data_IF_954811022609
#
_entry.id   IF_954811022609
#
_cell.length_a   1.000
_cell.length_b   1.000
_cell.length_c   1.000
_cell.angle_alpha   90.00
_cell.angle_beta   90.00
_cell.angle_gamma   90.00
#
_symmetry.space_group_name_H-M   'P 1'
#
loop_
_entity.id
_entity.type
_entity.pdbx_description
1 polymer ?
#
# COMPACT_ATOMS: atom_id res chain seq x y z
N UNK A 1 -6.29 4.49 29.32
CA UNK A 1 -6.98 5.36 28.34
C UNK A 1 -6.58 6.27 27.81
N UNK A 2 -7.62 6.83 26.55
CA UNK A 2 -7.24 7.90 25.64
C UNK A 2 -8.37 9.17 26.31
N UNK A 3 -9.68 8.55 27.41
CA UNK A 3 -10.08 9.39 28.00
C UNK A 3 -9.57 9.47 29.33
N UNK A 4 -9.39 10.74 29.77
CA UNK A 4 -9.19 11.04 31.59
C UNK A 4 -10.59 11.97 32.00
N UNK A 5 -10.67 11.72 33.49
CA UNK A 5 -11.89 12.87 34.08
C UNK A 5 -11.19 13.69 34.46
N UNK A 6 -11.21 15.11 34.64
CA UNK A 6 -10.49 15.93 35.68
C UNK A 6 -12.15 16.53 36.36
N UNK A 7 -12.51 16.32 37.34
CA UNK A 7 -13.89 16.78 38.09
C UNK A 7 -14.08 16.42 39.31
N UNK A 8 -14.02 17.16 40.31
CA UNK A 8 -14.91 16.68 41.80
C UNK A 8 -16.31 16.99 41.68
N UNK A 9 -17.01 16.11 42.52
CA UNK A 9 -18.61 16.28 42.49
C UNK A 9 -18.85 17.67 43.28
N UNK A 10 -19.67 18.43 42.50
CA UNK A 10 -20.47 19.09 43.03
C UNK A 10 -21.61 19.23 42.04
N UNK A 11 -23.34 19.61 42.98
CA UNK A 11 -24.43 19.83 42.13
C UNK A 11 -24.72 21.06 41.94
N UNK A 12 -25.46 21.49 40.65
CA UNK A 12 -26.47 21.91 40.25
C UNK A 12 -26.70 22.81 38.69
N UNK A 13 -25.78 22.18 38.32
CA UNK A 13 -25.98 22.43 36.84
C UNK A 13 -24.30 22.23 36.08
N UNK A 14 -24.52 20.80 35.24
CA UNK A 14 -22.94 20.08 35.27
C UNK A 14 -22.38 20.40 34.04
N UNK A 15 -21.00 21.05 34.01
CA UNK A 15 -20.41 21.28 33.13
C UNK A 15 -19.33 20.12 33.41
N UNK A 16 -19.63 19.18 32.74
CA UNK A 16 -18.46 17.77 32.61
C UNK A 16 -17.34 18.17 31.77
N UNK A 17 -16.25 18.60 32.13
CA UNK A 17 -14.68 18.32 31.46
C UNK A 17 -14.15 17.42 31.43
N UNK A 18 -13.77 16.95 29.83
CA UNK A 18 -13.09 15.85 29.85
C UNK A 18 -11.65 16.71 28.85
N UNK A 19 -10.63 15.67 29.07
CA UNK A 19 -9.56 15.68 27.65
C UNK A 19 -9.03 14.50 26.97
N UNK A 20 -9.78 14.40 26.23
CA UNK A 20 -8.86 13.87 24.88
C UNK A 20 -8.13 13.51 24.07
N UNK A 21 -7.10 12.78 24.65
CA UNK A 21 -5.70 12.83 24.04
C UNK A 21 -6.15 12.45 22.32
N UNK A 22 -5.00 13.21 22.24
CA UNK A 22 -5.11 12.85 20.13
C UNK A 22 -5.07 11.83 19.76
N UNK A 23 -5.88 11.27 18.74
CA UNK A 23 -5.40 9.86 18.00
C UNK A 23 -4.67 10.17 16.93
N UNK A 24 -3.66 9.57 17.21
CA UNK A 24 -2.56 9.69 16.36
C UNK A 24 -1.97 8.46 15.28
N UNK A 25 -3.49 7.68 15.10
CA UNK A 25 -3.66 6.68 14.77
C UNK A 25 -4.31 7.07 13.67
N UNK A 26 -4.16 6.30 12.43
CA UNK A 26 -5.24 7.00 10.86
C UNK A 26 -6.58 6.80 10.89
N UNK A 27 -6.80 5.40 11.58
CA UNK A 27 -8.04 5.12 11.47
C UNK A 27 -8.97 5.87 12.80
N UNK A 28 -10.16 6.23 12.58
CA UNK A 28 -11.13 6.25 13.33
C UNK A 28 -11.51 5.61 14.80
N UNK A 29 -11.53 6.55 16.02
CA UNK A 29 -11.79 5.59 16.93
C UNK A 29 -12.76 6.12 17.71
N UNK A 30 -13.68 5.47 18.64
CA UNK A 30 -14.58 5.57 19.47
C UNK A 30 -14.71 5.37 20.70
N UNK A 31 -15.40 5.70 21.80
CA UNK A 31 -15.73 5.04 23.27
C UNK A 31 -16.99 5.82 23.59
N UNK A 32 -16.95 4.95 24.41
CA UNK A 32 -18.66 5.26 25.21
C UNK A 32 -18.31 5.97 26.37
N UNK A 33 -18.84 7.09 27.11
CA UNK A 33 -19.06 7.27 28.60
C UNK A 33 -20.68 7.28 29.11
N UNK A 34 -20.40 6.86 30.11
CA UNK A 34 -21.74 6.60 30.69
C UNK A 34 -21.71 7.45 32.10
N UNK A 35 -22.75 8.13 32.44
CA UNK A 35 -23.04 9.44 33.42
C UNK A 35 -23.98 8.61 33.95
N UNK A 36 -24.19 8.55 35.65
CA UNK A 36 -25.14 8.35 36.21
C UNK A 36 -25.07 9.49 37.40
N UNK A 37 -26.83 9.64 37.70
CA UNK A 37 -27.06 10.87 38.32
C UNK A 37 -28.70 10.28 39.11
N UNK A 38 -28.49 9.45 40.49
CA UNK A 38 -28.84 8.90 40.98
C UNK A 38 -29.46 7.41 40.06
N UNK A 39 -30.60 7.08 39.95
CA UNK A 39 -31.61 6.13 38.90
C UNK A 39 -31.45 6.28 37.48
N UNK A 40 -31.09 7.49 37.11
CA UNK A 40 -30.75 8.10 35.60
C UNK A 40 -29.58 7.60 35.38
N UNK A 41 -29.37 7.21 33.67
CA UNK A 41 -28.37 6.96 33.34
C UNK A 41 -28.09 7.55 31.77
N UNK A 42 -27.03 8.18 31.07
CA UNK A 42 -27.38 8.43 29.98
C UNK A 42 -25.77 7.88 28.98
N UNK A 43 -25.30 7.65 28.28
CA UNK A 43 -24.44 7.42 27.02
C UNK A 43 -24.28 7.86 26.19
N UNK A 44 -22.95 8.97 26.40
CA UNK A 44 -22.54 9.29 25.37
C UNK A 44 -21.52 8.93 24.70
N UNK A 45 -21.69 8.73 23.47
CA UNK A 45 -20.85 8.02 22.47
C UNK A 45 -19.85 9.46 21.93
N UNK A 46 -18.30 8.97 22.39
CA UNK A 46 -17.27 9.88 21.31
C UNK A 46 -16.81 9.20 20.07
N UNK A 47 -16.51 9.60 19.29
CA UNK A 47 -16.03 9.90 17.95
C UNK A 47 -14.80 10.65 17.30
N UNK A 48 -13.66 10.13 17.58
CA UNK A 48 -12.70 10.79 17.22
C UNK A 48 -12.12 10.24 15.71
N UNK A 49 -12.22 11.29 14.83
CA UNK A 49 -11.03 10.98 13.84
C UNK A 49 -9.79 10.87 13.81
N UNK A 50 -8.97 9.94 12.93
CA UNK A 50 -7.86 9.61 12.81
C UNK A 50 -7.15 10.70 12.10
N UNK A 51 -5.69 10.40 12.48
CA UNK A 51 -5.16 11.62 12.10
C UNK A 51 -4.97 11.06 10.38
N UNK A 52 -5.42 12.91 9.55
CA UNK A 52 -5.26 13.24 8.38
C UNK A 52 -3.63 12.82 7.84
N UNK A 53 -3.34 12.25 6.85
CA UNK A 53 -1.94 11.68 6.51
C UNK A 53 -1.98 13.07 5.41
N UNK A 54 -1.01 13.77 5.41
CA UNK A 54 -0.74 14.50 4.46
C UNK A 54 -0.32 14.28 3.15
N UNK A 55 -0.31 14.40 1.99
CA UNK A 55 -0.18 14.54 1.15
C UNK A 55 1.89 14.46 0.89
N UNK A 56 2.31 15.10 1.46
CA UNK A 56 3.94 14.96 1.57
C UNK A 56 4.28 14.06 2.35
N UNK A 57 3.27 13.41 3.10
CA UNK A 57 3.86 12.33 4.01
C UNK A 57 3.59 11.22 3.09
N UNK A 58 2.69 10.88 2.44
CA UNK A 58 2.76 9.80 1.33
C UNK A 58 3.31 9.93 0.14
N UNK A 59 3.98 11.19 0.06
CA UNK A 59 4.78 11.01 -1.29
C UNK A 59 6.19 10.69 -0.69
N UNK A 60 6.51 11.56 0.55
CA UNK A 60 7.83 10.75 1.13
C UNK A 60 8.15 9.24 1.37
N UNK A 61 7.13 8.67 1.43
CA UNK A 61 6.67 7.23 1.59
C UNK A 61 7.05 7.11 0.26
N UNK A 62 5.91 7.00 -0.37
CA UNK A 62 6.12 6.35 -2.03
C UNK A 62 7.64 6.46 -2.90
N UNK A 63 8.10 7.68 -1.99
CA UNK A 63 9.75 7.99 -2.78
C UNK A 63 10.49 6.68 -2.03
N UNK A 64 10.43 6.88 -0.56
CA UNK A 64 11.32 6.24 -0.22
C UNK A 64 10.89 4.33 -0.27
N UNK A 65 9.84 4.02 -1.10
CA UNK A 65 9.44 2.62 -1.43
C UNK A 65 10.10 2.45 -2.65
N UNK A 66 10.46 3.71 -4.02
CA UNK A 66 10.75 3.31 -4.79
C UNK A 66 12.03 3.40 -4.47
N UNK A 67 12.75 4.03 -3.58
CA UNK A 67 14.45 4.31 -3.47
C UNK A 67 14.45 2.53 -3.11
N UNK A 68 14.00 1.82 -2.29
CA UNK A 68 14.02 0.77 -1.77
C UNK A 68 13.82 -0.78 -2.96
N UNK A 69 12.83 0.07 -3.68
CA UNK A 69 12.51 -0.80 -5.38
C UNK A 69 14.21 -0.55 -6.47
N UNK A 70 14.22 0.56 -6.33
CA UNK A 70 15.69 1.02 -7.00
C UNK A 70 16.95 0.08 -6.85
N UNK A 71 17.31 0.58 -5.19
CA UNK A 71 18.34 -0.55 -4.74
C UNK A 71 18.30 -1.93 -4.16
N UNK A 72 17.03 -2.78 -4.29
CA UNK A 72 16.91 -3.93 -4.69
C UNK A 72 17.09 -4.35 -6.05
N UNK A 73 16.82 -3.88 -6.82
CA UNK A 73 17.07 -4.03 -8.33
C UNK A 73 18.16 -3.54 -8.75
N UNK A 74 19.17 -2.87 -8.47
CA UNK A 74 20.40 -3.15 -9.10
C UNK A 74 20.10 -1.66 -9.97
N UNK A 75 19.48 -0.44 -9.26
CA UNK A 75 19.24 0.91 -10.11
C UNK A 75 20.29 1.64 -10.74
N UNK A 76 21.44 0.96 -10.25
CA UNK A 76 22.60 2.33 -10.76
C UNK A 76 23.29 1.50 -12.40
N UNK A 77 22.40 0.34 -12.47
CA UNK A 77 22.94 -0.39 -13.76
C UNK A 77 21.44 -0.29 -14.69
N UNK A 78 20.69 -0.47 -14.43
CA UNK A 78 19.59 -0.09 -15.47
C UNK A 78 20.11 0.75 -16.37
N UNK A 79 19.33 0.38 -17.70
CA UNK A 79 19.91 0.93 -18.82
C UNK A 79 18.97 2.27 -19.08
N UNK A 80 18.44 2.63 -18.11
CA UNK A 80 18.07 4.24 -18.30
C UNK A 80 16.83 4.45 -17.26
N UNK A 81 17.97 4.92 -15.62
CA UNK A 81 17.52 5.87 -14.82
C UNK A 81 17.65 6.78 -14.52
N UNK A 82 16.89 7.58 -15.17
CA UNK A 82 16.71 9.38 -15.94
C UNK A 82 16.15 9.75 -14.34
N UNK A 83 16.63 10.31 -13.92
CA UNK A 83 16.55 11.62 -12.57
C UNK A 83 16.10 10.56 -11.34
N UNK A 84 16.03 8.67 -10.97
CA UNK A 84 15.74 8.32 -9.88
C UNK A 84 16.86 8.62 -8.77
N UNK A 85 16.49 8.83 -7.45
CA UNK A 85 17.21 9.61 -6.68
C UNK A 85 17.52 10.91 -6.54
N UNK A 86 17.27 11.77 -7.34
CA UNK A 86 17.04 13.29 -7.58
C UNK A 86 16.18 13.55 -6.58
N UNK A 87 16.09 15.21 -6.81
CA UNK A 87 15.08 15.97 -5.63
C UNK A 87 14.04 16.49 -6.46
N UNK A 88 14.28 16.01 -7.89
CA UNK A 88 12.53 16.48 -8.91
C UNK A 88 11.65 15.08 -7.96
N UNK A 89 10.30 15.91 -8.46
CA UNK A 89 9.14 15.02 -8.28
C UNK A 89 9.20 13.55 -8.87
N UNK A 90 8.72 12.45 -8.07
CA UNK A 90 8.79 10.72 -8.89
C UNK A 90 8.35 11.26 -9.76
N UNK A 91 7.19 11.71 -10.22
CA UNK A 91 6.44 12.19 -11.50
C UNK A 91 7.69 12.11 -12.76
N UNK A 92 8.43 12.69 -12.17
CA UNK A 92 10.17 13.23 -13.30
C UNK A 92 10.92 12.04 -13.79
N UNK A 93 10.96 11.07 -12.92
CA UNK A 93 11.95 9.71 -12.53
C UNK A 93 11.29 8.67 -13.91
N UNK A 94 12.21 8.58 -14.84
CA UNK A 94 11.92 7.43 -15.89
C UNK A 94 11.04 6.18 -15.32
N UNK A 95 9.77 6.11 -15.62
CA UNK A 95 9.34 4.71 -15.76
C UNK A 95 8.13 5.08 -15.32
N UNK A 96 7.59 5.75 -14.37
CA UNK A 96 7.17 6.46 -12.91
C UNK A 96 6.15 7.07 -13.58
N UNK A 97 5.15 7.34 -13.45
CA UNK A 97 3.60 7.58 -13.89
C UNK A 97 2.51 8.12 -12.45
N UNK A 98 2.30 9.38 -12.23
CA UNK A 98 1.26 10.10 -11.28
C UNK A 98 0.20 10.35 -11.28
N UNK A 99 -1.29 10.14 -10.53
CA UNK A 99 -2.47 11.04 -10.87
C UNK A 99 -2.00 12.15 -10.60
N UNK A 100 -3.12 13.24 -10.29
CA UNK A 100 -3.15 14.39 -10.59
C UNK A 100 -2.87 15.02 -8.81
N UNK A 101 -3.39 14.14 -8.13
CA UNK A 101 -2.36 14.37 -6.56
C UNK A 101 -1.09 13.97 -6.48
N UNK A 102 -0.43 13.34 -7.47
CA UNK A 102 0.98 13.35 -7.56
C UNK A 102 1.51 11.69 -7.42
N UNK A 103 0.82 10.67 -7.16
CA UNK A 103 0.63 9.56 -6.19
C UNK A 103 0.73 8.55 -7.41
N UNK A 104 1.69 7.47 -7.12
CA UNK A 104 2.22 6.61 -7.91
C UNK A 104 1.00 5.50 -8.58
N UNK A 105 1.11 5.49 -9.91
CA UNK A 105 -0.11 4.93 -10.33
C UNK A 105 0.41 3.81 -11.31
N UNK A 106 2.11 3.91 -11.61
CA UNK A 106 2.27 3.77 -13.01
C UNK A 106 4.04 3.28 -12.85
N UNK A 107 4.10 1.87 -12.97
CA UNK A 107 5.70 1.30 -12.99
C UNK A 107 5.90 1.04 -14.31
N UNK A 108 6.55 1.58 -15.46
CA UNK A 108 7.14 0.69 -16.67
C UNK A 108 8.49 0.66 -16.64
N UNK A 109 8.89 -0.27 -16.49
CA UNK A 109 10.57 -0.06 -16.42
C UNK A 109 10.66 -1.84 -17.53
N UNK A 110 9.97 -1.96 -18.41
CA UNK A 110 10.22 -2.54 -19.46
C UNK A 110 11.68 -2.93 -20.34
N UNK A 111 12.51 -3.98 -20.28
CA UNK A 111 13.74 -4.17 -20.85
C UNK A 111 14.88 -2.85 -20.33
N UNK A 112 14.64 -2.67 -18.73
CA UNK A 112 15.58 -1.90 -18.52
C UNK A 112 16.79 -2.51 -17.69
N UNK A 113 17.35 -4.04 -17.94
CA UNK A 113 18.32 -4.42 -16.90
C UNK A 113 18.45 -4.36 -15.79
N UNK A 114 16.57 -4.16 -14.74
CA UNK A 114 16.99 -4.97 -13.43
C UNK A 114 17.21 -5.95 -12.99
N UNK A 115 17.49 -5.87 -12.08
CA UNK A 115 18.49 -7.32 -11.46
C UNK A 115 17.83 -7.68 -9.77
N UNK A 116 18.93 -8.23 -9.50
CA UNK A 116 18.43 -8.56 -8.06
C UNK A 116 16.73 -9.28 -8.06
N UNK A 117 16.43 -8.46 -6.57
CA UNK A 117 14.63 -9.03 -6.19
C UNK A 117 13.62 -8.23 -5.73
N UNK A 118 12.66 -8.21 -6.12
CA UNK A 118 11.83 -7.58 -5.56
C UNK A 118 11.57 -7.27 -3.86
N UNK A 119 11.81 -5.88 -3.36
CA UNK A 119 11.81 -5.95 -1.71
C UNK A 119 10.40 -6.07 -1.40
N UNK A 120 10.31 -6.03 -0.09
CA UNK A 120 9.01 -5.74 0.37
C UNK A 120 8.61 -4.07 0.49
N UNK A 121 7.52 -4.21 1.23
CA UNK A 121 7.09 -2.58 1.13
C UNK A 121 5.93 -2.24 0.17
N UNK A 122 6.27 -2.91 -1.54
CA UNK A 122 6.08 -2.15 -2.50
C UNK A 122 4.30 -1.99 -2.17
N UNK A 123 3.36 -2.97 -1.57
CA UNK A 123 1.98 -2.76 -1.28
C UNK A 123 2.20 -1.46 -0.97
N UNK A 124 2.82 -0.89 0.00
CA UNK A 124 2.66 0.53 0.12
C UNK A 124 2.36 1.67 -1.13
N UNK A 125 2.19 1.67 -2.29
CA UNK A 125 2.18 2.28 -3.32
C UNK A 125 0.09 1.88 -3.85
N UNK A 126 -0.38 2.40 -2.58
CA UNK A 126 -1.65 2.04 -2.66
C UNK A 126 -2.40 2.61 -3.82
N UNK A 127 -1.98 3.36 -4.74
CA UNK A 127 -3.08 3.38 -6.05
C UNK A 127 -2.42 3.01 -7.32
N UNK A 128 -1.02 2.00 -7.13
CA UNK A 128 -0.72 1.37 -8.44
C UNK A 128 -1.74 0.91 -8.91
N UNK A 129 -1.76 1.08 -10.45
CA UNK A 129 -2.66 -0.01 -11.30
C UNK A 129 -1.97 -0.68 -12.31
N UNK A 130 -0.29 -0.12 -12.45
CA UNK A 130 -0.14 -0.91 -13.45
C UNK A 130 1.25 -0.95 -13.06
N UNK A 131 1.95 -2.83 -13.28
CA UNK A 131 3.64 -2.35 -13.07
C UNK A 131 4.00 -3.79 -13.88
N UNK A 132 4.78 -2.74 -14.84
CA UNK A 132 5.65 -3.45 -15.74
C UNK A 132 6.85 -3.36 -15.71
N UNK A 133 7.61 -4.79 -15.66
CA UNK A 133 9.34 -5.13 -15.34
C UNK A 133 9.52 -6.43 -16.36
N UNK A 134 8.48 -6.22 -17.44
CA UNK A 134 9.10 -7.48 -18.56
C UNK A 134 10.76 -7.35 -18.79
N UNK A 135 11.04 -8.31 -19.35
CA UNK A 135 12.36 -8.68 -20.11
C UNK A 135 13.58 -7.70 -19.62
N UNK A 136 13.13 -8.54 -18.19
CA UNK A 136 14.53 -8.31 -17.52
C UNK A 136 15.70 -8.85 -16.64
N UNK A 137 16.22 -8.98 -15.18
CA UNK A 137 16.84 -10.21 -14.51
C UNK A 137 16.41 -10.55 -13.30
N UNK A 138 15.44 -10.35 -12.82
CA UNK A 138 14.91 -10.09 -11.62
C UNK A 138 14.69 -11.91 -11.10
N UNK A 139 15.13 -11.87 -9.98
CA UNK A 139 15.24 -12.89 -9.33
C UNK A 139 14.12 -13.32 -8.40
N UNK A 140 14.72 -14.21 -7.45
CA UNK A 140 13.60 -14.59 -6.31
C UNK A 140 12.19 -15.37 -5.73
N UNK A 141 11.39 -15.17 -5.21
CA UNK A 141 10.09 -15.10 -5.26
C UNK A 141 9.27 -13.62 -5.29
N UNK A 142 8.03 -13.79 -6.27
CA UNK A 142 6.59 -13.24 -6.55
C UNK A 142 6.56 -12.44 -4.99
N UNK A 143 6.96 -11.73 -3.76
CA UNK A 143 6.29 -10.83 -2.63
C UNK A 143 5.03 -11.32 -3.06
N UNK A 144 4.25 -12.24 -1.77
CA UNK A 144 3.12 -12.49 -1.39
C UNK A 144 2.45 -11.27 -1.25
N UNK A 145 2.76 -10.12 -0.89
CA UNK A 145 1.84 -8.73 -0.42
C UNK A 145 1.95 -7.88 -1.50
N UNK A 146 1.73 -8.32 -2.67
CA UNK A 146 1.70 -7.56 -4.14
C UNK A 146 -0.21 -8.32 -3.97
N UNK A 147 -0.39 -8.82 -3.33
CA UNK A 147 -1.80 -9.13 -3.51
C UNK A 147 -2.53 -8.12 -2.49
N UNK A 148 -1.90 -7.17 -2.08
CA UNK A 148 -2.35 -6.17 -1.28
C UNK A 148 -3.11 -4.89 -1.98
N UNK A 149 -1.64 -4.63 -3.23
CA UNK A 149 -2.41 -4.09 -4.38
C UNK A 149 -3.55 -3.92 -4.92
N UNK A 150 -4.86 -3.25 -4.06
CA UNK A 150 -6.27 -3.51 -4.47
C UNK A 150 -6.92 -2.30 -5.74
N UNK A 151 -5.71 -1.75 -6.59
CA UNK A 151 -5.83 -1.21 -7.42
C UNK A 151 -5.31 -1.37 -9.00
N UNK A 152 -4.82 -2.26 -8.32
CA UNK A 152 -3.72 -2.78 -9.76
C UNK A 152 -4.76 -3.44 -11.02
N UNK A 153 -4.17 -3.57 -12.24
CA UNK A 153 -5.39 -3.87 -13.05
C UNK A 153 -4.15 -4.78 -14.25
N UNK A 154 -2.85 -4.29 -13.85
CA UNK A 154 -1.94 -5.03 -15.05
C UNK A 154 -0.75 -5.35 -14.40
N UNK A 155 0.03 -6.37 -13.96
CA UNK A 155 0.92 -7.31 -13.38
C UNK A 155 1.83 -7.99 -14.60
N UNK A 156 2.77 -7.03 -15.32
CA UNK A 156 3.86 -7.79 -16.37
C UNK A 156 4.90 -8.42 -16.08
N UNK A 157 5.10 -9.37 -15.63
CA UNK A 157 6.32 -9.66 -15.25
C UNK A 157 7.28 -11.02 -16.10
N UNK A 158 6.76 -11.42 -17.17
CA UNK A 158 7.17 -12.01 -18.31
C UNK A 158 8.67 -11.46 -18.45
N UNK A 159 9.25 -12.89 -18.98
CA UNK A 159 10.89 -12.66 -19.21
C UNK A 159 11.39 -12.10 -17.94
N UNK A 160 11.66 -12.76 -16.76
CA UNK A 160 12.38 -12.55 -15.81
C UNK A 160 13.13 -14.09 -15.20
N UNK A 161 13.60 -14.08 -14.21
CA UNK A 161 14.31 -14.86 -13.50
C UNK A 161 13.40 -15.59 -12.23
N UNK A 162 12.23 -14.97 -12.14
CA UNK A 162 11.75 -15.32 -10.92
C UNK A 162 11.46 -16.72 -10.81
N UNK A 163 11.46 -17.26 -9.44
CA UNK A 163 11.33 -18.45 -8.81
C UNK A 163 10.65 -18.53 -7.90
N UNK A 164 10.00 -20.04 -7.22
CA UNK A 164 9.38 -20.42 -6.67
C UNK A 164 7.77 -20.23 -6.77
N UNK A 165 6.42 -20.53 -6.04
CA UNK A 165 4.99 -20.69 -6.19
C UNK A 165 4.66 -19.15 -7.26
N UNK A 166 3.23 -19.37 -7.55
CA UNK A 166 3.01 -18.19 -7.64
C UNK A 166 2.11 -18.01 -6.15
N UNK A 167 2.15 -16.95 -5.75
CA UNK A 167 1.62 -16.39 -4.38
C UNK A 167 -0.22 -16.21 -4.19
N UNK A 168 -0.73 -17.26 -3.90
CA UNK A 168 -2.17 -17.08 -3.15
C UNK A 168 -2.72 -16.18 -3.30
N UNK A 169 -1.87 -15.03 -2.51
CA UNK A 169 -2.43 -13.91 -2.51
C UNK A 169 -2.65 -12.82 -3.55
N UNK A 170 -2.23 -13.19 -4.25
CA UNK A 170 -2.56 -12.61 -5.83
C UNK A 170 -4.24 -12.77 -6.47
N UNK A 171 -4.70 -13.61 -5.50
CA UNK A 171 -5.90 -13.98 -5.84
C UNK A 171 -6.59 -13.15 -5.06
N UNK A 172 -6.91 -12.54 -4.63
CA UNK A 172 -7.16 -10.63 -4.19
C UNK A 172 -7.24 -9.53 -4.61
N UNK A 173 -6.82 -9.64 -5.92
CA UNK A 173 -6.67 -8.63 -6.85
C UNK A 173 -7.79 -8.61 -7.85
N UNK A 174 -9.11 -7.89 -7.29
CA UNK A 174 -10.39 -8.28 -7.80
C UNK A 174 -10.46 -7.78 -8.94
N UNK A 175 -9.27 -6.11 -9.06
CA UNK A 175 -9.56 -5.69 -10.14
C UNK A 175 -8.72 -6.10 -11.48
N UNK A 176 -8.12 -7.04 -11.15
CA UNK A 176 -6.53 -7.44 -11.93
C UNK A 176 -6.97 -8.43 -13.33
N UNK A 177 -6.76 -7.63 -14.52
CA UNK A 177 -7.32 -7.79 -15.96
C UNK A 177 -6.32 -8.60 -16.63
N UNK A 178 -4.89 -8.55 -16.83
CA UNK A 178 -3.75 -9.06 -16.83
C UNK A 178 -2.63 -9.70 -16.35
N UNK A 179 -2.55 -10.72 -15.67
CA UNK A 179 -1.42 -11.41 -15.16
C UNK A 179 -0.30 -12.38 -16.13
N UNK A 180 0.74 -11.74 -16.04
CA UNK A 180 1.91 -12.55 -16.95
C UNK A 180 2.81 -12.68 -16.55
N UNK A 181 2.95 -13.81 -16.50
CA UNK A 181 4.52 -14.28 -15.52
C UNK A 181 4.93 -15.47 -16.83
N UNK A 182 4.57 -15.71 -17.56
CA UNK A 182 5.90 -16.28 -18.84
C UNK A 182 6.68 -16.41 -18.75
N UNK A 183 7.61 -17.18 -19.04
CA UNK A 183 9.29 -17.26 -19.21
C UNK A 183 9.89 -16.82 -18.04
N UNK A 184 9.42 -17.31 -16.81
CA UNK A 184 9.89 -17.36 -15.57
C UNK A 184 10.40 -18.85 -15.24
N UNK A 185 11.06 -18.95 -13.79
CA UNK A 185 11.75 -20.38 -13.44
C UNK A 185 10.25 -20.73 -12.45
N UNK A 186 9.58 -20.32 -12.28
CA UNK A 186 8.21 -20.63 -11.67
C UNK A 186 8.06 -21.68 -11.50
N UNK A 187 7.70 -22.29 -10.17
CA UNK A 187 7.41 -23.74 -9.59
C UNK A 187 5.98 -24.07 -9.14
N UNK A 188 5.57 -25.48 -8.85
CA UNK A 188 4.42 -25.94 -8.51
C UNK A 188 3.35 -25.47 -9.28
N UNK A 189 1.98 -25.53 -8.85
CA UNK A 189 0.64 -25.40 -9.07
C UNK A 189 0.15 -23.98 -9.06
N UNK A 190 -0.60 -23.75 -10.30
CA UNK A 190 -1.88 -22.53 -10.11
C UNK A 190 -2.44 -22.51 -8.94
N UNK A 191 -2.58 -21.15 -8.30
CA UNK A 191 -3.33 -21.19 -7.14
C UNK A 191 -4.34 -21.32 -7.46
N UNK A 192 -5.76 -21.97 -6.64
CA UNK A 192 -6.91 -22.18 -7.10
C UNK A 192 -7.61 -20.63 -6.89
N UNK A 193 -6.63 -19.90 -5.87
CA UNK A 193 -7.33 -18.97 -5.15
C UNK A 193 -7.37 -17.69 -6.49
N UNK A 194 -6.60 -17.82 -7.47
CA UNK A 194 -6.85 -17.09 -8.84
C UNK A 194 -8.09 -17.35 -9.49
N UNK A 195 -8.66 -18.17 -9.40
CA UNK A 195 -10.02 -18.18 -9.78
C UNK A 195 -10.91 -17.57 -9.08
N UNK A 196 -10.96 -16.46 -8.14
CA UNK A 196 -11.54 -15.86 -7.75
C UNK A 196 -11.30 -14.05 -8.35
N UNK A 197 -10.30 -14.17 -9.39
CA UNK A 197 -10.26 -13.31 -10.39
C UNK A 197 -11.22 -13.19 -11.28
N UNK A 198 -12.54 -12.70 -11.04
CA UNK A 198 -13.58 -12.31 -12.13
C UNK A 198 -13.56 -11.04 -12.96
N UNK A 199 -12.24 -10.45 -13.22
CA UNK A 199 -11.79 -9.32 -14.04
C UNK A 199 -11.20 -9.85 -15.19
N UNK A 200 -10.22 -10.96 -14.61
CA UNK A 200 -9.10 -11.66 -15.19
C UNK A 200 -9.32 -11.49 -16.57
N UNK A 201 -8.63 -11.55 -17.80
CA UNK A 201 -9.11 -11.50 -19.30
C UNK A 201 -7.76 -12.49 -19.56
N UNK A 202 -6.41 -12.10 -18.92
CA UNK A 202 -5.13 -12.88 -19.91
C UNK A 202 -4.31 -13.52 -18.40
N UNK A 203 -4.57 -14.60 -18.24
CA UNK A 203 -3.29 -15.46 -17.40
C UNK A 203 -1.97 -15.94 -18.56
N UNK A 204 -0.62 -15.67 -18.13
CA UNK A 204 -0.08 -16.34 -19.42
C UNK A 204 1.29 -17.19 -18.27
#
# INVERSE_FOLDING_TARGET
>A
GWISFTGTKAMTTHNLSFAIASNDETKSRQGKITIYSGSLQEEITIKQKGKEISYEEVWAKEREILMNFYTATGGDNWTDNTNWGSALPVSEWYGIRTDEDGMVIDISLYKNNLTGTLPEGLSGLERLSQFDIIDNHLTGSIPAELGQLSNITLLYFEKNEFSGSIPPELGNLSHLNYLELANNQLTGSIPPELGRLSELERLS
#
